data_IF_911227497101
#
_entry.id   IF_911227497101
#
_cell.length_a   1.000
_cell.length_b   1.000
_cell.length_c   1.000
_cell.angle_alpha   90.00
_cell.angle_beta   90.00
_cell.angle_gamma   90.00
#
_symmetry.space_group_name_H-M   'P 1'
#
loop_
_entity.id
_entity.type
_entity.pdbx_description
1 polymer ?
#
# COMPACT_ATOMS: atom_id res chain seq x y z
N UNK A 1 -0.29 43.42 -1.72
CA UNK A 1 -1.18 41.94 -2.64
C UNK A 1 -0.08 41.19 -2.68
N UNK A 2 0.02 40.03 -2.22
CA UNK A 2 0.48 38.96 -2.30
C UNK A 2 0.23 38.21 -2.84
N UNK A 3 1.06 38.09 -4.11
CA UNK A 3 0.94 37.02 -5.18
C UNK A 3 1.05 35.86 -4.36
N UNK A 4 -0.10 35.26 -4.93
CA UNK A 4 -0.56 33.23 -4.52
C UNK A 4 0.70 33.03 -5.00
N UNK A 5 0.75 31.62 -4.54
CA UNK A 5 1.87 30.68 -4.38
C UNK A 5 1.99 30.28 -5.99
N UNK A 6 0.48 29.97 -6.79
CA UNK A 6 0.55 29.49 -7.90
C UNK A 6 0.93 30.73 -8.98
N UNK A 7 0.80 31.89 -8.81
CA UNK A 7 0.91 33.02 -9.92
C UNK A 7 2.86 33.10 -9.93
N UNK A 8 3.11 32.26 -8.85
CA UNK A 8 5.10 32.07 -8.72
C UNK A 8 5.59 30.52 -9.72
N UNK A 9 4.47 30.08 -9.99
CA UNK A 9 4.56 28.77 -10.89
C UNK A 9 4.32 28.79 -12.60
N UNK A 10 4.04 30.23 -12.90
CA UNK A 10 3.62 30.90 -14.38
C UNK A 10 4.88 31.10 -15.09
N UNK A 11 5.85 31.32 -14.98
CA UNK A 11 7.13 31.08 -15.83
C UNK A 11 7.35 29.63 -15.54
N UNK A 12 6.74 29.32 -16.97
CA UNK A 12 7.25 27.28 -16.99
C UNK A 12 8.45 28.04 -17.43
N UNK A 13 9.79 27.58 -16.91
CA UNK A 13 11.18 27.72 -17.26
C UNK A 13 11.41 26.70 -18.13
N UNK A 14 11.05 26.16 -19.50
CA UNK A 14 12.11 25.32 -20.47
C UNK A 14 13.65 24.86 -19.98
N UNK A 15 13.52 23.66 -19.32
CA UNK A 15 14.59 23.11 -18.94
C UNK A 15 15.01 22.24 -20.38
N UNK A 16 16.47 22.85 -20.60
CA UNK A 16 16.96 21.62 -21.46
C UNK A 16 17.18 20.16 -20.50
N UNK A 17 16.86 18.89 -21.26
CA UNK A 17 17.41 17.68 -20.27
C UNK A 17 18.70 17.35 -20.15
N UNK A 18 18.92 16.70 -19.02
CA UNK A 18 20.23 16.45 -18.72
C UNK A 18 21.03 16.09 -19.60
N UNK A 19 21.93 15.99 -20.58
CA UNK A 19 22.71 14.85 -21.10
C UNK A 19 23.68 14.19 -20.64
N UNK A 20 23.88 13.85 -19.42
CA UNK A 20 24.28 13.21 -18.52
C UNK A 20 23.79 12.27 -17.39
N UNK A 21 23.86 11.42 -17.05
CA UNK A 21 23.49 10.76 -15.51
C UNK A 21 23.88 11.43 -14.76
N UNK A 22 23.47 12.27 -13.82
CA UNK A 22 24.18 12.92 -12.63
C UNK A 22 23.79 11.84 -11.48
N UNK A 23 23.32 10.86 -11.36
CA UNK A 23 23.12 10.27 -10.08
C UNK A 23 24.35 9.03 -10.10
N UNK A 24 25.06 9.00 -8.71
CA UNK A 24 25.60 7.79 -8.37
C UNK A 24 25.01 6.69 -7.69
N UNK A 25 24.93 5.61 -8.38
CA UNK A 25 24.51 4.34 -7.84
C UNK A 25 24.63 3.86 -6.16
N UNK A 26 23.68 3.52 -5.71
CA UNK A 26 23.88 3.57 -4.14
C UNK A 26 24.41 1.64 -4.43
N UNK A 27 25.38 1.53 -2.90
CA UNK A 27 26.55 1.00 -3.04
C UNK A 27 25.69 -0.24 -1.96
N UNK A 28 24.67 0.31 -1.19
CA UNK A 28 24.09 -0.45 -0.20
C UNK A 28 23.36 -1.80 -0.63
N UNK A 29 22.84 -2.97 -0.03
CA UNK A 29 22.81 -4.15 0.05
C UNK A 29 20.95 -4.14 -0.09
N UNK A 30 20.71 -4.59 -1.10
CA UNK A 30 18.46 -4.74 -1.08
C UNK A 30 18.34 -5.72 -0.24
N UNK A 31 17.59 -4.80 0.14
CA UNK A 31 16.41 -5.19 1.45
C UNK A 31 14.82 -5.29 1.03
N UNK A 32 14.29 -5.79 1.94
CA UNK A 32 13.02 -5.47 2.06
C UNK A 32 12.74 -3.79 3.02
N UNK A 33 11.81 -2.87 2.51
CA UNK A 33 11.72 -1.54 3.12
C UNK A 33 10.42 -1.40 3.23
N UNK A 34 10.34 -0.54 4.32
CA UNK A 34 8.79 0.20 5.43
C UNK A 34 8.47 1.45 4.10
N UNK A 35 7.85 1.55 3.15
CA UNK A 35 7.17 2.26 2.26
C UNK A 35 5.92 3.42 3.29
N UNK A 36 5.68 4.51 3.25
CA UNK A 36 4.45 4.86 3.56
C UNK A 36 4.08 5.90 2.73
N UNK A 37 2.44 5.80 2.63
CA UNK A 37 1.96 6.80 1.96
C UNK A 37 1.32 7.82 2.91
N UNK A 38 0.96 9.14 2.94
CA UNK A 38 0.39 9.64 4.01
C UNK A 38 -0.07 11.10 3.37
N UNK A 39 -0.36 11.56 4.22
CA UNK A 39 -1.47 12.70 3.75
C UNK A 39 -2.83 13.07 3.32
N UNK A 40 -3.10 14.13 3.34
CA UNK A 40 -4.80 14.37 3.14
C UNK A 40 -5.01 14.64 1.43
N UNK A 41 -4.13 14.29 0.43
CA UNK A 41 -4.61 13.90 -0.82
C UNK A 41 -4.56 13.01 -1.37
N UNK A 42 -5.54 12.76 -2.47
CA UNK A 42 -5.59 11.25 -2.95
C UNK A 42 -4.37 10.49 -3.50
N UNK A 43 -4.47 9.55 -3.81
CA UNK A 43 -4.00 8.58 -4.16
C UNK A 43 -2.73 7.42 -3.68
N UNK A 44 -2.97 7.67 -1.88
CA UNK A 44 -2.31 6.69 -1.53
C UNK A 44 -2.63 5.26 -1.53
N UNK A 45 -3.77 5.29 -1.38
CA UNK A 45 -3.65 3.12 -1.78
C UNK A 45 -3.44 2.84 -2.63
N UNK A 46 -3.85 3.60 -4.60
CA UNK A 46 -3.60 3.77 -5.40
C UNK A 46 -2.17 3.61 -5.57
N UNK A 47 -1.29 4.20 -5.12
CA UNK A 47 0.08 4.25 -5.30
C UNK A 47 0.33 3.16 -5.08
N UNK A 48 -0.08 2.36 -3.77
CA UNK A 48 0.13 1.21 -2.71
C UNK A 48 -0.31 -0.09 -3.67
N UNK A 49 -1.31 -0.35 -4.20
CA UNK A 49 -1.63 -0.95 -5.24
C UNK A 49 -0.95 -1.09 -6.57
N UNK A 50 -0.51 0.01 -7.07
CA UNK A 50 0.65 0.48 -8.14
C UNK A 50 1.99 -0.62 -7.75
N UNK A 51 2.26 -0.32 -6.43
CA UNK A 51 3.38 -1.67 -6.39
C UNK A 51 2.92 -2.63 -6.34
N UNK A 52 2.19 -2.79 -5.14
CA UNK A 52 1.41 -4.51 -5.31
C UNK A 52 1.39 -4.59 -6.80
N UNK A 53 0.52 -4.11 -7.87
CA UNK A 53 0.61 -4.82 -9.34
C UNK A 53 2.08 -4.92 -9.97
N UNK A 54 2.95 -3.75 -9.76
CA UNK A 54 4.12 -4.06 -9.98
C UNK A 54 5.28 -5.46 -10.21
N UNK A 55 4.75 -5.58 -8.18
CA UNK A 55 5.60 -6.54 -8.12
C UNK A 55 4.95 -7.74 -7.76
N UNK A 56 3.29 -8.06 -8.52
CA UNK A 56 2.92 -9.19 -8.86
C UNK A 56 3.20 -9.48 -10.31
N UNK A 57 3.28 -8.31 -11.34
CA UNK A 57 3.80 -8.23 -12.60
C UNK A 57 5.54 -9.13 -12.48
N UNK A 58 6.24 -8.95 -11.26
CA UNK A 58 7.39 -9.75 -11.73
C UNK A 58 7.34 -11.12 -10.44
N UNK A 59 6.09 -11.70 -10.93
CA UNK A 59 5.61 -12.98 -9.90
C UNK A 59 5.76 -12.93 -8.67
N UNK A 60 6.32 -12.06 -7.98
CA UNK A 60 6.11 -11.47 -6.30
C UNK A 60 5.20 -12.05 -5.64
N UNK A 61 5.31 -12.49 -4.73
CA UNK A 61 4.13 -13.14 -3.83
C UNK A 61 3.59 -11.70 -3.10
N UNK A 62 2.40 -11.17 -2.93
CA UNK A 62 1.67 -9.80 -2.86
C UNK A 62 0.42 -10.20 -2.23
N UNK A 63 0.40 -9.43 -0.90
CA UNK A 63 -0.81 -9.66 0.17
C UNK A 63 -1.05 -8.42 0.73
N UNK A 64 -2.69 -7.89 0.47
CA UNK A 64 -2.85 -6.70 0.66
C UNK A 64 -4.31 -6.39 1.86
N UNK A 65 -3.92 -5.92 2.77
CA UNK A 65 -4.98 -5.94 3.58
C UNK A 65 -6.08 -4.44 4.49
N UNK A 66 -6.97 -3.98 3.76
CA UNK A 66 -7.75 -3.01 3.79
C UNK A 66 -8.62 -2.78 4.89
N UNK A 67 -7.97 -1.90 6.13
CA UNK A 67 -8.70 -2.07 7.44
C UNK A 67 -9.91 -0.92 7.28
N UNK A 68 -9.91 -0.64 6.80
CA UNK A 68 -11.52 0.02 6.43
C UNK A 68 -12.73 -0.54 5.60
N UNK A 69 -12.18 -1.67 5.01
CA UNK A 69 -13.15 -1.96 3.60
C UNK A 69 -14.17 -3.74 4.31
N UNK A 70 -14.84 -3.54 4.15
CA UNK A 70 -15.85 -4.78 4.24
C UNK A 70 -15.12 -5.82 3.93
N UNK A 71 -15.26 -7.57 4.14
CA UNK A 71 -14.51 -8.35 3.04
C UNK A 71 -15.67 -8.33 2.04
N UNK A 72 -16.65 -8.32 2.26
CA UNK A 72 -17.61 -8.74 0.75
C UNK A 72 -17.85 -7.24 -0.55
N UNK A 73 -16.65 -6.18 -0.24
CA UNK A 73 -15.86 -5.31 -0.35
C UNK A 73 -15.89 -5.35 -2.42
N UNK A 74 -16.08 -4.97 -3.59
CA UNK A 74 -15.65 -5.52 -5.30
C UNK A 74 -15.83 -4.11 -5.28
N UNK A 75 -14.66 -3.05 -5.29
CA UNK A 75 -14.20 -2.11 -5.64
C UNK A 75 -13.55 -2.73 -7.07
N UNK A 76 -12.75 -1.68 -7.70
CA UNK A 76 -12.53 -2.02 -9.14
C UNK A 76 -11.31 -2.82 -9.00
N UNK A 77 -10.11 -2.35 -8.17
CA UNK A 77 -9.20 -3.05 -7.79
C UNK A 77 -9.21 -4.54 -7.35
N UNK A 78 -9.88 -4.92 -6.48
CA UNK A 78 -10.50 -6.28 -6.07
C UNK A 78 -10.75 -7.05 -7.12
N UNK A 79 -11.87 -6.65 -8.17
CA UNK A 79 -11.68 -7.24 -9.32
C UNK A 79 -10.76 -7.37 -10.28
N UNK A 80 -9.84 -6.53 -10.18
CA UNK A 80 -8.43 -6.42 -11.27
C UNK A 80 -7.57 -7.52 -10.34
N UNK A 81 -7.55 -7.27 -9.09
CA UNK A 81 -6.51 -8.15 -9.04
C UNK A 81 -6.94 -9.71 -8.72
N UNK A 82 -8.41 -10.22 -8.40
CA UNK A 82 -9.12 -11.54 -8.64
C UNK A 82 -8.76 -11.98 -10.41
N UNK A 83 -8.69 -11.13 -11.00
CA UNK A 83 -8.88 -10.99 -12.66
C UNK A 83 -7.19 -11.55 -12.95
N UNK A 84 -6.16 -11.09 -12.68
CA UNK A 84 -4.76 -11.25 -12.83
C UNK A 84 -4.30 -12.56 -11.91
N UNK A 85 -4.78 -12.81 -10.41
CA UNK A 85 -4.87 -14.52 -9.81
C UNK A 85 -5.39 -15.29 -10.70
N UNK A 86 -6.85 -15.24 -10.78
CA UNK A 86 -7.31 -16.03 -12.13
C UNK A 86 -6.49 -16.38 -13.21
N UNK A 87 -5.98 -15.35 -13.62
CA UNK A 87 -4.77 -15.37 -14.78
C UNK A 87 -4.05 -16.10 -14.89
N UNK A 88 -3.02 -15.91 -13.46
CA UNK A 88 -1.75 -16.42 -13.11
C UNK A 88 -1.95 -17.73 -12.85
N UNK A 89 -3.04 -18.40 -12.43
CA UNK A 89 -3.53 -19.77 -12.25
C UNK A 89 -3.81 -20.62 -12.99
N UNK A 90 -4.25 -20.40 -14.13
CA UNK A 90 -5.04 -21.04 -15.10
C UNK A 90 -3.75 -21.88 -16.17
N UNK A 91 -4.09 -23.14 -16.36
CA UNK A 91 -3.41 -24.14 -16.77
C UNK A 91 -2.91 -24.01 -18.34
N UNK A 92 -1.39 -24.51 -18.43
CA UNK A 92 -1.06 -23.75 -19.71
C UNK A 92 -0.32 -22.89 -19.86
N UNK A 93 -0.49 -21.86 -18.93
CA UNK A 93 0.30 -20.47 -19.03
C UNK A 93 1.61 -20.49 -19.09
N UNK A 94 2.45 -19.70 -20.09
CA UNK A 94 3.94 -19.76 -19.90
C UNK A 94 4.07 -19.21 -18.49
N UNK A 95 5.27 -19.89 -17.30
CA UNK A 95 5.75 -18.86 -16.79
C UNK A 95 6.29 -18.34 -17.16
N UNK A 96 6.41 -16.36 -16.14
CA UNK A 96 7.21 -15.53 -16.73
C UNK A 96 8.48 -15.63 -16.51
N UNK A 97 9.79 -15.61 -17.18
CA UNK A 97 11.07 -15.61 -17.41
C UNK A 97 11.62 -15.09 -16.16
N UNK A 98 12.12 -16.11 -15.15
CA UNK A 98 12.69 -16.15 -13.85
C UNK A 98 13.76 -14.64 -14.52
N UNK A 99 13.50 -13.52 -13.81
CA UNK A 99 14.32 -12.99 -13.41
C UNK A 99 15.21 -13.03 -12.99
N UNK A 100 16.82 -13.30 -13.77
CA UNK A 100 17.83 -13.37 -13.53
C UNK A 100 18.75 -12.83 -12.29
N UNK A 101 18.07 -11.61 -12.04
CA UNK A 101 18.63 -10.16 -10.55
C UNK A 101 18.09 -10.99 -9.52
N UNK A 102 18.71 -11.68 -8.64
CA UNK A 102 19.21 -11.56 -7.19
C UNK A 102 18.23 -11.89 -6.48
N UNK A 103 17.98 -13.16 -5.98
CA UNK A 103 16.96 -13.63 -4.81
C UNK A 103 16.95 -15.26 -5.04
N UNK A 104 17.75 -16.01 -4.39
CA UNK A 104 17.40 -17.16 -4.20
C UNK A 104 15.68 -17.59 -4.36
N UNK A 105 15.12 -17.94 -5.36
CA UNK A 105 13.59 -18.18 -5.17
C UNK A 105 13.12 -19.69 -4.23
N UNK A 106 12.93 -19.07 -2.92
CA UNK A 106 12.19 -19.91 -2.11
C UNK A 106 11.06 -20.97 -3.32
N UNK A 107 11.36 -21.89 -3.18
CA UNK A 107 10.65 -22.71 -4.04
C UNK A 107 9.11 -22.30 -3.54
N UNK A 108 8.20 -21.94 -4.72
CA UNK A 108 7.17 -21.50 -4.40
C UNK A 108 6.73 -22.87 -3.89
N UNK A 109 5.88 -22.45 -2.39
CA UNK A 109 4.99 -23.15 -1.90
C UNK A 109 3.89 -23.63 -2.85
N UNK A 110 3.39 -24.42 -3.14
CA UNK A 110 2.08 -24.95 -3.61
C UNK A 110 0.99 -24.42 -2.99
N UNK A 111 0.60 -23.31 -1.79
CA UNK A 111 -0.05 -23.42 -0.50
C UNK A 111 -0.85 -22.29 -2.16
N UNK A 112 -2.08 -22.67 -1.92
CA UNK A 112 -2.81 -21.51 -2.49
C UNK A 112 -2.98 -20.49 -1.65
N UNK A 113 -2.43 -19.16 -2.29
CA UNK A 113 -2.43 -18.06 -1.78
C UNK A 113 -4.05 -17.19 -1.49
N UNK A 114 -4.43 -17.54 -0.13
CA UNK A 114 -5.81 -16.58 -0.10
C UNK A 114 -6.00 -15.62 -0.73
N UNK A 115 -7.16 -14.92 -1.43
CA UNK A 115 -7.50 -13.26 -2.40
C UNK A 115 -6.29 -12.39 -1.89
N UNK A 116 -5.75 -11.99 -3.11
CA UNK A 116 -4.54 -11.09 -2.45
C UNK A 116 -5.13 -10.07 -2.08
N UNK A 117 -6.10 -9.77 -2.44
CA UNK A 117 -6.79 -8.27 -1.38
C UNK A 117 -8.16 -9.06 -0.35
N UNK A 118 -7.69 -8.61 0.86
CA UNK A 118 -8.68 -8.61 1.75
C UNK A 118 -9.44 -7.53 2.78
N UNK A 119 -10.22 -7.31 2.66
CA UNK A 119 -10.95 -6.30 3.41
C UNK A 119 -10.86 -6.56 4.90
N UNK A 120 -11.00 -6.13 5.79
CA UNK A 120 -10.95 -6.74 7.46
C UNK A 120 -11.66 -5.76 8.10
N UNK A 121 -12.53 -4.75 7.86
CA UNK A 121 -13.22 -3.43 8.42
C UNK A 121 -15.19 -3.95 8.43
N UNK A 122 -15.42 -2.96 9.08
CA UNK A 122 -17.30 -3.06 8.60
C UNK A 122 -17.93 -2.10 7.99
N UNK A 123 -16.30 -1.10 7.17
CA UNK A 123 -16.88 -0.02 6.79
C UNK A 123 -16.40 1.34 6.82
N UNK A 124 -16.84 2.57 6.96
CA UNK A 124 -16.31 3.46 7.70
C UNK A 124 -17.09 3.80 9.06
N UNK A 125 -15.88 4.17 9.49
CA UNK A 125 -16.41 4.50 11.10
C UNK A 125 -17.85 5.55 12.06
N UNK A 126 -17.94 6.45 10.44
CA UNK A 126 -19.06 7.33 11.03
C UNK A 126 -20.44 6.67 10.05
N UNK A 127 -20.20 5.47 9.81
CA UNK A 127 -21.46 4.67 9.52
C UNK A 127 -21.57 3.52 10.58
N UNK A 128 -20.95 3.20 11.52
CA UNK A 128 -20.51 2.48 12.36
C UNK A 128 -21.21 2.89 13.50
N UNK A 129 -22.38 1.87 13.72
CA UNK A 129 -23.16 2.00 15.09
C UNK A 129 -22.98 1.29 15.66
N UNK A 130 -21.59 0.81 15.64
CA UNK A 130 -20.63 0.06 17.08
C UNK A 130 -19.36 -0.16 16.69
N UNK A 131 -18.77 1.20 17.44
CA UNK A 131 -17.19 1.18 17.19
C UNK A 131 -16.47 0.26 17.93
N UNK A 132 -17.14 -0.79 19.19
CA UNK A 132 -16.06 -1.71 19.69
C UNK A 132 -16.46 -2.58 18.73
N UNK A 133 -17.26 -2.99 18.05
CA UNK A 133 -17.16 -4.22 16.71
C UNK A 133 -15.97 -3.68 15.46
N UNK A 134 -16.04 -2.81 15.87
CA UNK A 134 -15.05 -1.95 14.54
C UNK A 134 -13.77 -1.87 15.31
N UNK A 135 -13.50 -1.67 16.37
CA UNK A 135 -12.31 -2.12 16.68
C UNK A 135 -11.89 -3.86 16.60
N UNK A 136 -12.64 -4.46 17.04
CA UNK A 136 -12.36 -6.13 16.97
C UNK A 136 -12.00 -6.27 16.00
N UNK A 137 -12.48 -5.99 14.90
CA UNK A 137 -12.38 -6.33 13.64
C UNK A 137 -11.15 -6.05 13.24
N UNK A 138 -10.80 -4.93 13.81
CA UNK A 138 -9.24 -4.40 13.01
C UNK A 138 -8.36 -5.43 14.22
N UNK A 139 -8.52 -5.43 15.38
CA UNK A 139 -7.94 -6.09 15.52
C UNK A 139 -6.83 -7.47 15.52
N UNK A 140 -8.47 -8.02 15.15
CA UNK A 140 -8.64 -9.57 14.07
C UNK A 140 -7.90 -9.60 12.78
N UNK A 141 -7.98 -8.08 12.34
CA UNK A 141 -7.25 -7.85 11.00
C UNK A 141 -5.30 -7.63 11.13
N UNK A 142 -5.39 -6.90 12.22
CA UNK A 142 -3.94 -7.31 12.59
C UNK A 142 -3.05 -8.71 12.32
N UNK A 143 -3.89 -9.00 13.53
CA UNK A 143 -3.27 -10.41 13.78
C UNK A 143 -2.87 -11.60 12.41
N UNK A 144 -4.00 -11.14 11.78
CA UNK A 144 -3.51 -11.80 10.54
C UNK A 144 -2.56 -11.10 9.69
N UNK A 145 -2.74 -9.38 9.88
CA UNK A 145 -1.52 -8.84 8.86
C UNK A 145 -0.07 -9.39 9.38
N UNK A 146 -0.53 -9.07 10.72
CA UNK A 146 0.86 -9.89 11.27
C UNK A 146 1.48 -10.79 11.29
N UNK A 147 0.71 -12.10 11.23
CA UNK A 147 0.96 -13.02 10.61
C UNK A 147 1.70 -13.47 9.32
N UNK A 148 1.23 -12.34 8.40
CA UNK A 148 1.61 -12.52 7.02
C UNK A 148 2.84 -11.71 6.95
N UNK A 149 3.40 -10.85 7.64
CA UNK A 149 4.58 -10.19 7.80
C UNK A 149 5.55 -10.70 8.23
N UNK A 150 5.10 -11.70 9.36
CA UNK A 150 6.49 -12.44 10.16
C UNK A 150 6.20 -14.24 9.24
N UNK A 151 5.75 -14.36 8.37
CA UNK A 151 5.96 -15.57 8.00
C UNK A 151 7.03 -15.22 6.80
N UNK A 152 7.18 -14.38 6.52
CA UNK A 152 8.04 -14.54 5.54
C UNK A 152 7.61 -15.08 3.68
N UNK A 153 6.73 -15.29 3.91
CA UNK A 153 6.15 -16.19 2.51
C UNK A 153 5.90 -14.91 1.56
N UNK A 154 5.52 -13.53 1.88
CA UNK A 154 4.66 -12.68 0.78
C UNK A 154 6.32 -11.37 0.12
N UNK A 155 6.58 -11.69 -0.95
CA UNK A 155 7.69 -10.18 -0.80
C UNK A 155 6.70 -8.63 -0.47
N UNK A 156 5.71 -8.73 -0.48
CA UNK A 156 5.19 -7.44 -0.17
C UNK A 156 3.93 -7.52 0.34
N UNK A 157 3.78 -6.72 2.20
CA UNK A 157 2.53 -6.85 2.52
C UNK A 157 2.09 -5.43 2.37
N UNK A 158 0.77 -4.83 1.72
CA UNK A 158 0.14 -3.89 2.14
C UNK A 158 -0.91 -3.80 3.00
N UNK A 159 -0.65 -2.59 3.89
CA UNK A 159 -1.73 -2.21 4.82
C UNK A 159 -2.03 -0.70 4.56
N UNK A 160 -3.06 -1.30 3.85
CA UNK A 160 -4.04 -0.30 3.30
C UNK A 160 -5.07 0.70 4.93
N UNK A 161 -5.17 2.06 4.62
CA UNK A 161 -5.70 2.61 5.62
C UNK A 161 -5.33 2.29 7.47
N UNK A 162 -4.22 1.61 7.51
CA UNK A 162 -3.88 0.94 8.58
C UNK A 162 -3.53 2.24 9.50
N UNK A 163 -3.41 3.31 9.19
CA UNK A 163 -3.57 4.45 10.38
C UNK A 163 -4.79 4.79 11.06
N UNK A 164 -6.15 4.20 10.32
CA UNK A 164 -7.36 4.94 10.87
C UNK A 164 -7.09 4.15 12.27
N UNK A 165 -7.20 2.71 12.33
CA UNK A 165 -7.27 1.94 13.60
C UNK A 165 -6.03 2.09 14.67
N UNK A 166 -5.28 3.02 14.21
CA UNK A 166 -3.83 3.22 15.15
C UNK A 166 -4.32 4.94 15.53
N UNK A 167 -4.80 5.48 15.21
CA UNK A 167 -5.21 7.05 15.45
C UNK A 167 -6.77 6.92 16.41
N UNK A 168 -7.49 5.80 16.27
CA UNK A 168 -8.20 5.40 16.96
C UNK A 168 -8.16 4.78 18.27
N UNK A 169 -6.86 4.27 18.31
CA UNK A 169 -6.28 3.58 19.72
C UNK A 169 -7.15 1.89 19.46
N UNK A 170 -7.43 1.98 18.50
CA UNK A 170 -7.62 0.13 18.40
C UNK A 170 -7.00 -0.67 18.42
N UNK A 171 -5.65 -0.40 17.37
CA UNK A 171 -4.30 -1.13 17.18
C UNK A 171 -3.23 -0.62 18.56
N UNK A 172 -2.21 -0.95 19.41
CA UNK A 172 -1.36 -0.67 19.96
C UNK A 172 -0.39 -0.06 19.22
N UNK A 173 0.52 0.76 19.01
CA UNK A 173 1.17 1.21 17.89
C UNK A 173 2.91 1.03 18.42
N UNK A 174 2.60 0.68 19.37
CA UNK A 174 4.27 -0.44 19.82
C UNK A 174 4.64 -1.69 19.46
N UNK A 175 3.08 -2.66 18.93
CA UNK A 175 2.80 -3.60 18.76
C UNK A 175 3.04 -3.77 17.05
N UNK A 176 2.77 -2.67 16.26
CA UNK A 176 2.58 -2.58 15.03
C UNK A 176 4.51 -2.34 14.66
N UNK A 177 4.56 -1.15 15.42
CA UNK A 177 6.78 -1.02 15.15
C UNK A 177 7.24 -2.05 15.77
N UNK A 178 7.10 -2.54 16.99
CA UNK A 178 7.80 -4.43 16.91
C UNK A 178 7.90 -5.10 15.90
N UNK A 179 6.46 -5.48 15.11
CA UNK A 179 6.18 -6.08 13.74
C UNK A 179 7.18 -5.63 12.54
N UNK A 180 6.89 -4.04 12.42
CA UNK A 180 7.73 -3.74 11.07
C UNK A 180 9.47 -3.64 11.37
N UNK A 181 9.79 -3.96 12.74
CA UNK A 181 10.98 -4.03 13.00
C UNK A 181 11.79 -5.43 12.85
N UNK A 182 10.79 -6.42 13.51
CA UNK A 182 10.98 -8.00 13.70
C UNK A 182 10.33 -8.55 12.16
N UNK A 183 10.62 -7.97 11.07
CA UNK A 183 9.59 -8.58 9.55
C UNK A 183 11.08 -9.18 9.40
N UNK A 184 11.14 -10.10 8.56
CA UNK A 184 11.99 -10.96 7.48
C UNK A 184 12.70 -9.94 6.66
N UNK A 185 14.08 -9.80 6.60
CA UNK A 185 14.97 -8.72 5.77
C UNK A 185 14.31 -8.56 4.91
N UNK A 186 13.77 -9.14 3.93
CA UNK A 186 13.13 -9.77 2.50
C UNK A 186 11.85 -8.64 2.42
N UNK A 187 11.21 -9.05 3.15
CA UNK A 187 9.71 -8.66 3.06
C UNK A 187 9.63 -7.43 2.97
N UNK A 188 9.00 -6.22 1.93
CA UNK A 188 8.65 -4.54 1.97
C UNK A 188 7.34 -4.75 2.97
N UNK A 189 7.14 -3.66 3.53
CA UNK A 189 5.58 -3.60 4.06
C UNK A 189 5.34 -2.09 3.71
N UNK A 190 4.27 -1.72 2.94
CA UNK A 190 3.42 -0.40 2.64
C UNK A 190 2.61 -0.01 3.57
N UNK A 191 2.49 0.69 4.07
CA UNK A 191 1.39 1.57 4.46
C UNK A 191 0.93 2.35 4.23
N UNK A 192 -0.51 2.83 4.54
CA UNK A 192 -1.40 3.82 3.71
C UNK A 192 -2.27 3.99 4.65
N UNK A 193 -2.58 5.59 4.74
CA UNK A 193 -3.44 6.61 5.45
C UNK A 193 -3.49 8.04 6.12
N UNK A 194 -4.22 8.54 6.06
CA UNK A 194 -3.90 9.75 6.64
C UNK A 194 -3.06 9.97 8.17
N UNK A 195 -2.94 11.23 8.47
CA UNK A 195 -2.38 11.42 9.68
C UNK A 195 -1.17 9.98 10.63
N UNK A 196 -0.30 9.93 9.49
CA UNK A 196 0.30 8.80 9.97
C UNK A 196 1.51 8.98 11.16
N UNK A 197 1.55 8.15 12.55
CA UNK A 197 2.46 8.19 13.84
C UNK A 197 3.39 8.64 13.46
N UNK A 198 4.05 9.61 13.98
CA UNK A 198 5.79 10.25 13.67
C UNK A 198 7.10 8.90 13.94
N UNK A 199 6.16 8.08 14.91
CA UNK A 199 7.16 6.75 15.25
C UNK A 199 7.24 6.24 13.64
N UNK A 200 5.94 5.54 13.08
CA UNK A 200 6.36 4.87 11.74
C UNK A 200 7.43 5.75 11.02
N UNK A 201 6.61 7.05 10.80
CA UNK A 201 7.11 7.98 9.52
C UNK A 201 9.46 7.64 9.96
N UNK A 202 9.44 7.50 11.23
CA UNK A 202 10.82 7.64 11.53
C UNK A 202 11.61 6.04 11.38
N UNK A 203 10.71 5.24 11.53
CA UNK A 203 10.94 3.60 11.07
C UNK A 203 11.36 3.44 9.86
N UNK A 204 10.21 4.00 8.83
CA UNK A 204 10.39 3.63 7.33
C UNK A 204 11.46 4.38 6.43
N UNK A 205 11.70 3.80 5.72
CA UNK A 205 12.36 4.15 5.00
C UNK A 205 12.09 4.37 3.42
N UNK A 206 11.19 5.21 3.08
CA UNK A 206 10.28 5.81 2.25
C UNK A 206 9.42 6.14 2.54
N UNK A 207 9.24 7.82 2.70
CA UNK A 207 7.65 8.39 3.22
C UNK A 207 6.66 9.26 2.25
N UNK A 208 5.85 8.85 1.64
CA UNK A 208 5.21 10.40 -0.02
C UNK A 208 4.41 10.76 1.43
N UNK A 209 4.10 12.02 1.29
CA UNK A 209 2.62 12.92 1.81
C UNK A 209 1.84 13.33 0.75
N UNK A 210 0.85 13.04 0.39
CA UNK A 210 0.33 13.56 -0.45
C UNK A 210 -0.75 14.08 -0.02
N UNK A 211 -0.62 15.60 -0.95
CA UNK A 211 -1.26 17.03 -0.55
C UNK A 211 -2.44 16.92 -1.22
N UNK A 212 -3.57 17.67 -0.84
CA UNK A 212 -4.84 17.98 -0.97
C UNK A 212 -4.38 19.55 -1.77
N UNK A 213 -4.27 19.62 -3.04
CA UNK A 213 -3.75 21.06 -3.78
C UNK A 213 -5.51 21.18 -4.08
N UNK A 214 -6.24 20.33 -4.63
CA UNK A 214 -7.36 20.48 -5.47
C UNK A 214 -8.18 19.50 -5.32
N UNK A 215 -9.75 19.18 -4.84
CA UNK A 215 -10.41 18.22 -4.89
C UNK A 215 -11.69 18.71 -6.18
N UNK A 216 -12.14 17.63 -6.71
CA UNK A 216 -13.26 17.50 -7.49
C UNK A 216 -14.69 17.77 -6.84
N UNK A 217 -14.59 16.58 -5.76
CA UNK A 217 -15.44 16.84 -4.84
C UNK A 217 -15.91 18.06 -4.48
N UNK A 218 -14.87 18.92 -3.89
CA UNK A 218 -15.21 20.39 -3.28
C UNK A 218 -15.88 21.14 -4.42
N UNK A 219 -15.68 20.78 -5.46
CA UNK A 219 -16.61 21.61 -6.79
C UNK A 219 -17.28 20.99 -7.19
N UNK A 220 -18.27 20.17 -6.32
CA UNK A 220 -19.73 19.72 -6.68
C UNK A 220 -19.56 18.58 -7.56
N UNK A 221 -18.27 17.86 -7.78
CA UNK A 221 -18.19 16.65 -8.80
C UNK A 221 -18.35 15.54 -8.24
N UNK A 222 -19.32 14.34 -8.20
CA UNK A 222 -19.55 13.57 -7.00
C UNK A 222 -18.66 12.41 -7.50
N UNK A 223 -18.38 11.81 -6.37
CA UNK A 223 -17.62 10.25 -6.91
C UNK A 223 -18.02 9.51 -8.23
N UNK A 224 -16.72 9.30 -8.81
CA UNK A 224 -16.85 8.26 -10.13
C UNK A 224 -16.42 6.51 -10.07
N UNK A 225 -17.12 5.72 -10.68
CA UNK A 225 -17.03 4.39 -10.81
C UNK A 225 -15.69 4.47 -11.61
N UNK A 226 -14.71 3.79 -11.19
CA UNK A 226 -13.02 3.76 -11.87
C UNK A 226 -12.27 4.65 -11.59
N UNK A 227 -12.32 5.65 -10.90
CA UNK A 227 -11.69 7.00 -10.15
C UNK A 227 -11.64 6.58 -8.74
N UNK A 228 -13.05 6.94 -8.32
CA UNK A 228 -13.15 7.09 -6.65
C UNK A 228 -13.10 4.94 -5.96
N UNK A 229 -14.06 4.47 -6.56
CA UNK A 229 -13.94 2.95 -6.79
C UNK A 229 -14.15 2.00 -7.47
#
# INVERSE_FOLDING_TARGET
>A
MTLNRFEKMNAMQIETPPTEKRYEKPEGERRGLVIVNTGDGKGKSTAAFGLALRAHGRSKAVKIYQFMKVPTARFGEHRAFDQLEAFRTAPGRPQPDGDPVGGQGAARSEQPWGPMIEGLGDGFSWKSQDLEHSAQLARQGWEKARAAILSGDYFMVVLDEITYPLIYGWLPLDGVLQTLRERPRDVHVVLTGRRCPPEIIELADTVTEMQLVKHAFKAGVPAQRGIED
#
